data_IF_354422711672
#
_entry.id   IF_354422711672
#
_cell.length_a   1.000
_cell.length_b   1.000
_cell.length_c   1.000
_cell.angle_alpha   90.00
_cell.angle_beta   90.00
_cell.angle_gamma   90.00
#
_symmetry.space_group_name_H-M   'P 1'
#
loop_
_entity.id
_entity.type
_entity.pdbx_description
1 polymer ?
#
# COMPACT_ATOMS: atom_id res chain seq x y z
N UNK A 1 8.15 24.24 -0.21
CA UNK A 1 8.15 23.08 0.01
C UNK A 1 7.09 21.99 -0.98
N UNK A 2 7.63 20.82 -1.75
CA UNK A 2 7.42 20.08 -2.56
C UNK A 2 6.44 19.56 -1.61
N UNK A 3 5.14 19.15 -2.38
CA UNK A 3 3.63 18.29 -1.89
C UNK A 3 4.60 16.67 -1.62
N UNK A 4 3.98 15.44 -1.23
CA UNK A 4 4.14 14.49 -1.37
C UNK A 4 3.66 13.55 -2.56
N UNK A 5 2.90 14.39 -3.21
CA UNK A 5 2.39 14.29 -4.59
C UNK A 5 3.43 14.45 -5.58
N UNK A 6 3.99 15.48 -5.99
CA UNK A 6 4.80 15.95 -6.29
C UNK A 6 6.02 15.46 -6.24
N UNK A 7 6.82 15.01 -5.10
CA UNK A 7 7.56 14.30 -4.62
C UNK A 7 7.53 13.16 -5.53
N UNK A 8 6.49 11.93 -5.48
CA UNK A 8 6.04 10.94 -6.04
C UNK A 8 6.26 11.11 -7.50
N UNK A 9 5.84 11.74 -7.87
CA UNK A 9 5.42 12.57 -10.03
C UNK A 9 6.93 12.48 -10.17
N UNK A 10 7.41 13.22 -9.54
CA UNK A 10 9.49 13.41 -9.81
C UNK A 10 9.87 12.21 -9.94
N UNK A 11 9.98 11.40 -9.10
CA UNK A 11 10.10 9.87 -8.89
C UNK A 11 11.07 8.92 -10.00
N UNK A 12 12.16 8.83 -10.18
CA UNK A 12 12.64 8.14 -11.20
C UNK A 12 12.43 6.37 -11.06
N UNK A 13 11.69 5.69 -11.30
CA UNK A 13 10.65 4.57 -11.10
C UNK A 13 12.02 3.44 -11.97
N UNK A 14 12.79 2.52 -10.51
CA UNK A 14 12.91 1.56 -11.49
C UNK A 14 12.22 0.61 -11.78
N UNK A 15 12.37 -0.63 -12.55
CA UNK A 15 11.59 -1.68 -12.62
C UNK A 15 11.33 -2.78 -11.68
N UNK A 16 10.34 -3.34 -11.09
CA UNK A 16 10.16 -4.07 -10.13
C UNK A 16 10.96 -5.55 -10.30
N UNK A 17 11.41 -6.05 -11.52
CA UNK A 17 12.74 -6.64 -11.90
C UNK A 17 13.73 -6.50 -11.02
N UNK A 18 14.44 -5.10 -11.24
CA UNK A 18 15.98 -4.60 -11.26
C UNK A 18 15.85 -4.87 -9.29
N UNK A 19 14.46 -4.04 -9.27
CA UNK A 19 14.38 -3.96 -7.59
C UNK A 19 14.75 -5.63 -6.81
N UNK A 20 13.87 -6.42 -7.54
CA UNK A 20 13.59 -7.98 -6.68
C UNK A 20 15.09 -8.22 -7.13
N UNK A 21 16.25 -8.08 -8.68
CA UNK A 21 17.09 -8.54 -8.07
C UNK A 21 18.12 -8.28 -7.11
N UNK A 22 17.93 -6.88 -6.87
CA UNK A 22 19.12 -6.46 -5.38
C UNK A 22 18.37 -6.82 -4.39
N UNK A 23 17.56 -7.67 -4.19
CA UNK A 23 17.37 -8.37 -2.99
C UNK A 23 17.53 -10.48 -3.14
N UNK A 24 18.01 -10.54 -4.26
CA UNK A 24 18.13 -11.44 -4.98
C UNK A 24 16.70 -12.40 -5.16
N UNK A 25 15.76 -11.95 -5.53
CA UNK A 25 14.57 -12.62 -6.00
C UNK A 25 14.68 -12.85 -7.69
N UNK A 26 14.41 -13.70 -8.23
CA UNK A 26 14.69 -13.69 -9.64
C UNK A 26 13.16 -13.25 -10.58
N UNK A 27 13.53 -12.74 -12.02
CA UNK A 27 12.49 -12.51 -12.87
C UNK A 27 11.10 -13.60 -12.80
N UNK A 28 11.65 -14.62 -12.68
CA UNK A 28 11.12 -15.60 -12.93
C UNK A 28 9.91 -16.08 -11.73
N UNK A 29 10.58 -16.01 -10.81
CA UNK A 29 10.05 -15.84 -9.11
C UNK A 29 8.71 -14.99 -9.04
N UNK A 30 8.80 -13.75 -9.63
CA UNK A 30 7.48 -12.85 -9.96
C UNK A 30 6.28 -12.88 -10.34
N UNK A 31 5.02 -12.47 -10.26
CA UNK A 31 3.83 -12.36 -10.65
C UNK A 31 3.18 -10.57 -11.00
N UNK A 32 3.76 -10.44 -12.25
CA UNK A 32 4.12 -8.61 -12.83
C UNK A 32 2.89 -8.32 -12.75
N UNK A 33 2.98 -7.26 -11.98
CA UNK A 33 1.61 -6.30 -12.05
C UNK A 33 1.55 -5.14 -13.20
N UNK A 34 2.35 -4.81 -13.95
CA UNK A 34 2.95 -3.93 -15.03
C UNK A 34 4.41 -4.02 -14.64
N UNK A 35 5.19 -2.90 -14.87
CA UNK A 35 6.41 -2.66 -14.83
C UNK A 35 6.84 -1.94 -13.09
N UNK A 36 5.66 -1.93 -12.60
CA UNK A 36 6.60 -1.20 -11.48
C UNK A 36 5.98 -2.17 -9.69
N UNK A 37 5.11 -3.25 -9.99
CA UNK A 37 4.88 -3.97 -8.87
C UNK A 37 4.48 -5.34 -9.44
N UNK A 38 4.86 -6.11 -8.66
CA UNK A 38 4.95 -7.92 -8.63
C UNK A 38 4.14 -8.36 -7.40
N UNK A 39 3.85 -9.23 -7.26
CA UNK A 39 3.58 -10.32 -6.61
C UNK A 39 4.61 -11.08 -6.22
N UNK A 40 5.11 -11.53 -5.17
CA UNK A 40 6.21 -12.95 -5.26
C UNK A 40 5.16 -14.16 -6.09
N UNK A 41 6.08 -15.40 -6.32
CA UNK A 41 5.15 -16.61 -6.88
C UNK A 41 5.26 -17.59 -5.35
N UNK A 42 3.88 -18.20 -5.72
CA UNK A 42 3.98 -19.37 -4.52
C UNK A 42 4.68 -20.54 -4.49
N UNK A 43 5.47 -20.44 -5.74
CA UNK A 43 6.84 -21.38 -5.74
C UNK A 43 8.26 -21.07 -5.10
N UNK A 44 8.68 -19.78 -5.48
CA UNK A 44 9.84 -18.70 -4.76
C UNK A 44 8.99 -19.01 -2.83
N UNK A 45 7.51 -18.82 -2.69
CA UNK A 45 7.40 -18.68 -1.11
C UNK A 45 7.54 -20.07 -0.57
N UNK A 46 7.14 -21.07 -1.37
CA UNK A 46 7.69 -22.29 -1.10
C UNK A 46 9.28 -22.97 -1.03
N UNK A 47 10.08 -22.15 -1.70
CA UNK A 47 11.75 -22.06 -1.20
C UNK A 47 12.38 -21.42 -0.93
N UNK A 48 11.81 -20.42 -0.32
CA UNK A 48 12.42 -19.47 1.24
C UNK A 48 11.89 -19.97 2.18
N UNK A 49 10.96 -21.33 2.75
CA UNK A 49 10.22 -21.27 4.07
C UNK A 49 10.88 -22.12 4.70
N UNK A 50 11.92 -22.72 4.19
CA UNK A 50 13.62 -23.49 5.44
C UNK A 50 14.40 -22.72 5.19
N UNK A 51 14.47 -20.95 4.63
CA UNK A 51 15.31 -20.22 5.16
C UNK A 51 15.49 -19.28 6.30
N UNK A 52 16.61 -19.37 7.07
CA UNK A 52 16.72 -18.76 8.77
C UNK A 52 16.52 -17.29 8.19
N UNK A 53 15.34 -16.92 9.20
CA UNK A 53 14.91 -15.89 9.45
C UNK A 53 15.91 -14.80 9.70
N UNK A 54 15.50 -13.41 8.92
CA UNK A 54 16.20 -12.25 9.45
C UNK A 54 16.12 -11.60 10.32
N UNK A 55 16.60 -10.59 10.61
CA UNK A 55 16.50 -9.52 11.67
C UNK A 55 15.01 -8.97 11.63
N UNK A 56 13.76 -9.12 12.85
CA UNK A 56 13.03 -8.46 12.32
C UNK A 56 12.80 -6.95 13.46
N UNK A 57 12.67 -5.87 12.55
CA UNK A 57 12.35 -4.61 13.42
C UNK A 57 10.69 -4.13 13.06
N UNK A 58 10.41 -3.90 14.38
CA UNK A 58 8.63 -3.38 14.84
C UNK A 58 8.49 -2.06 14.83
N UNK A 59 7.78 -1.59 13.60
CA UNK A 59 7.83 0.09 14.32
C UNK A 59 6.23 0.52 14.36
N UNK A 60 6.04 0.72 15.99
CA UNK A 60 5.17 0.64 16.56
C UNK A 60 4.39 2.39 17.20
N UNK A 61 3.69 2.58 17.80
CA UNK A 61 2.71 3.36 18.45
C UNK A 61 2.50 2.90 19.57
N UNK A 62 2.20 3.69 20.83
CA UNK A 62 1.72 3.45 22.04
C UNK A 62 0.09 3.82 21.31
N UNK A 63 -0.14 4.50 21.44
CA UNK A 63 -1.81 4.88 21.04
C UNK A 63 -1.95 5.65 19.83
N UNK A 64 -3.03 5.53 19.14
CA UNK A 64 -3.39 5.99 17.92
C UNK A 64 -3.98 7.56 17.92
N UNK A 65 -3.54 8.49 16.93
CA UNK A 65 -3.99 10.15 16.83
C UNK A 65 -4.86 9.75 15.73
N UNK A 66 -5.87 10.91 15.71
CA UNK A 66 -6.51 11.21 14.81
C UNK A 66 -5.77 11.45 13.22
N UNK A 67 -4.85 12.72 13.37
CA UNK A 67 -3.27 12.76 12.37
C UNK A 67 -2.77 11.76 12.23
N UNK A 68 -2.48 10.45 12.58
CA UNK A 68 -1.46 9.37 12.63
C UNK A 68 -0.28 9.72 13.51
N UNK A 69 0.28 8.71 13.36
CA UNK A 69 1.64 8.90 14.13
C UNK A 69 2.82 8.78 13.53
N UNK A 70 2.91 8.47 12.34
CA UNK A 70 4.14 8.52 10.90
C UNK A 70 4.60 7.12 11.20
N UNK A 71 4.22 5.94 11.89
CA UNK A 71 4.38 4.65 11.53
C UNK A 71 5.00 4.26 10.09
N UNK A 72 4.53 4.42 9.48
CA UNK A 72 5.07 4.28 7.86
C UNK A 72 6.10 5.35 7.46
N UNK A 73 5.97 6.38 7.34
CA UNK A 73 7.00 7.70 7.26
C UNK A 73 8.10 6.55 7.86
N UNK A 74 8.13 6.57 9.10
CA UNK A 74 9.34 6.08 9.79
C UNK A 74 9.93 4.70 9.24
N UNK A 75 9.18 4.05 9.12
CA UNK A 75 9.27 2.41 8.67
C UNK A 75 10.15 2.68 7.42
N UNK A 76 9.60 3.36 6.18
CA UNK A 76 9.89 3.94 4.70
C UNK A 76 11.55 4.53 4.91
N UNK A 77 11.36 5.37 5.72
CA UNK A 77 12.38 6.59 6.15
C UNK A 77 13.91 5.12 6.42
N UNK A 78 13.25 4.44 7.45
CA UNK A 78 14.57 3.61 8.50
C UNK A 78 14.71 2.46 6.96
N UNK A 79 13.87 2.25 6.80
CA UNK A 79 14.42 1.30 5.33
C UNK A 79 15.18 1.84 4.25
N UNK A 80 15.34 2.83 4.21
CA UNK A 80 15.96 3.78 2.75
C UNK A 80 17.01 3.85 3.60
N UNK A 81 17.30 4.17 4.86
CA UNK A 81 18.97 4.31 5.73
C UNK A 81 19.68 3.13 5.44
N UNK A 82 18.76 1.85 5.61
CA UNK A 82 19.57 0.43 5.80
C UNK A 82 20.20 0.33 4.39
N UNK A 83 19.53 0.87 3.28
CA UNK A 83 20.04 0.67 1.69
C UNK A 83 20.79 1.40 1.80
N UNK A 84 21.04 2.67 1.98
CA UNK A 84 22.06 3.43 1.97
C UNK A 84 23.64 3.14 2.87
N UNK A 85 22.94 2.33 4.17
CA UNK A 85 24.01 1.60 4.63
C UNK A 85 24.56 0.68 3.48
N UNK A 86 24.39 0.26 2.69
CA UNK A 86 24.55 -1.33 2.11
C UNK A 86 23.69 -2.21 2.83
N UNK A 87 22.82 -2.11 3.47
CA UNK A 87 22.41 -3.32 4.29
C UNK A 87 20.95 -3.79 3.64
N UNK A 88 21.18 -5.16 3.57
CA UNK A 88 19.82 -5.99 2.84
C UNK A 88 18.75 -5.93 3.83
N UNK A 89 17.65 -4.71 3.15
CA UNK A 89 16.19 -4.87 4.09
C UNK A 89 15.22 -4.79 2.96
N UNK A 90 14.03 -5.08 3.96
CA UNK A 90 12.98 -5.37 3.00
C UNK A 90 11.62 -4.64 3.95
N UNK A 91 11.09 -3.95 3.65
CA UNK A 91 9.88 -3.16 4.00
C UNK A 91 8.70 -4.03 4.36
N UNK A 92 7.85 -4.11 4.96
CA UNK A 92 6.71 -4.56 5.43
C UNK A 92 5.61 -3.80 5.77
N UNK A 93 4.46 -3.69 5.17
CA UNK A 93 3.76 -2.05 5.44
C UNK A 93 2.34 -3.08 5.14
N UNK A 94 1.86 -2.61 6.13
CA UNK A 94 0.12 -2.86 6.14
C UNK A 94 -0.03 -2.23 4.61
N UNK A 95 -0.88 -3.19 4.00
CA UNK A 95 -1.50 -2.41 2.76
C UNK A 95 -2.97 -1.86 3.36
N UNK A 96 -2.93 -0.71 2.05
CA UNK A 96 -3.97 0.40 1.83
C UNK A 96 -5.36 -0.13 1.74
N UNK A 97 -6.25 -0.24 2.52
CA UNK A 97 -7.53 -0.17 1.21
C UNK A 97 -8.11 1.10 0.79
N UNK A 98 -9.07 1.37 0.77
CA UNK A 98 -10.06 2.81 0.86
C UNK A 98 -9.89 3.90 1.60
N UNK A 99 -9.06 3.53 2.38
CA UNK A 99 -8.65 4.53 3.62
C UNK A 99 -8.62 6.11 2.92
N UNK A 100 -7.48 6.18 2.47
CA UNK A 100 -7.76 7.64 1.52
C UNK A 100 -8.27 7.79 0.99
N UNK A 101 -9.26 7.28 0.21
CA UNK A 101 -10.85 8.00 -0.19
C UNK A 101 -11.83 8.03 0.85
N UNK A 102 -11.61 7.19 1.31
CA UNK A 102 -13.04 7.37 2.69
C UNK A 102 -12.53 7.22 4.12
N UNK A 103 -11.81 8.18 4.70
CA UNK A 103 -12.11 8.12 5.99
C UNK A 103 -10.60 9.02 6.15
N UNK A 104 -10.29 8.81 7.65
CA UNK A 104 -9.54 9.62 8.88
C UNK A 104 -7.87 8.71 8.22
N UNK A 105 -7.73 7.65 7.44
CA UNK A 105 -6.86 6.92 7.91
C UNK A 105 -5.56 7.43 6.91
N UNK A 106 -4.56 7.59 6.81
CA UNK A 106 -3.52 7.85 5.93
C UNK A 106 -3.46 6.69 5.46
N UNK A 107 -2.48 7.04 3.93
CA UNK A 107 -2.10 6.35 2.88
C UNK A 107 -1.32 5.39 3.71
N UNK A 108 -0.69 3.76 3.16
CA UNK A 108 0.48 3.19 3.12
C UNK A 108 1.75 3.38 3.07
N UNK A 109 1.90 4.34 1.84
CA UNK A 109 2.96 4.88 1.15
C UNK A 109 4.27 5.63 1.48
N UNK A 110 3.97 6.00 2.92
CA UNK A 110 4.89 7.36 3.57
C UNK A 110 4.36 8.78 3.33
N UNK A 111 5.46 9.31 3.19
CA UNK A 111 5.57 10.91 3.02
C UNK A 111 6.66 11.60 2.76
N UNK A 112 6.73 12.61 2.22
CA UNK A 112 7.58 13.40 2.10
C UNK A 112 9.40 12.72 0.98
N UNK A 113 10.50 12.42 1.20
CA UNK A 113 10.84 11.64 0.51
C UNK A 113 11.11 10.40 0.78
N UNK A 114 10.54 9.98 2.05
CA UNK A 114 10.39 8.61 2.81
C UNK A 114 9.00 8.30 2.00
N UNK A 115 8.86 7.65 0.64
CA UNK A 115 7.86 7.28 0.11
C UNK A 115 8.32 5.83 -0.70
N UNK A 116 6.87 4.98 -1.04
CA UNK A 116 6.85 4.01 -1.78
C UNK A 116 6.52 4.37 -3.16
N UNK A 117 6.95 4.17 -3.90
CA UNK A 117 6.28 4.55 -5.44
C UNK A 117 5.74 3.16 -6.76
N UNK A 118 5.23 3.59 -6.72
CA UNK A 118 4.01 4.02 -7.03
C UNK A 118 3.14 4.62 -6.35
N UNK A 119 3.12 5.92 -5.66
CA UNK A 119 2.29 6.19 -4.36
C UNK A 119 0.67 5.97 -4.65
N UNK A 120 0.27 6.48 -6.13
CA UNK A 120 -1.32 6.61 -6.39
C UNK A 120 -1.91 5.06 -6.68
N UNK A 121 -1.28 4.00 -7.02
CA UNK A 121 -1.41 2.73 -7.18
C UNK A 121 -1.98 2.16 -6.04
N UNK A 122 -0.74 2.67 -5.23
CA UNK A 122 -0.13 1.83 -3.58
C UNK A 122 -1.53 2.25 -2.75
N UNK A 123 -1.52 3.50 -2.71
CA UNK A 123 -2.62 3.88 -1.78
C UNK A 123 -4.45 3.43 -2.31
N UNK A 124 -4.61 3.18 -3.67
CA UNK A 124 -5.59 3.16 -3.83
C UNK A 124 -6.13 1.80 -3.99
N UNK A 125 -5.38 0.53 -4.92
CA UNK A 125 -5.26 -0.59 -4.46
C UNK A 125 -4.54 -1.60 -5.44
N UNK A 126 -3.99 -2.60 -4.51
CA UNK A 126 -2.85 -3.28 -5.09
C UNK A 126 -2.91 -4.81 -5.53
N UNK A 127 -4.11 -5.37 -4.78
CA UNK A 127 -4.36 -6.38 -4.19
C UNK A 127 -5.29 -7.15 -5.86
N UNK A 128 -5.06 -6.68 -6.83
CA UNK A 128 -5.58 -7.35 -8.42
C UNK A 128 -7.25 -6.96 -8.38
N UNK A 129 -7.60 -6.82 -9.71
CA UNK A 129 -8.71 -6.65 -10.17
C UNK A 129 -10.40 -7.53 -9.66
N UNK A 130 -10.31 -8.81 -9.11
CA UNK A 130 -11.19 -9.26 -8.04
C UNK A 130 -11.30 -8.37 -7.02
N UNK A 131 -10.27 -8.34 -6.35
CA UNK A 131 -10.73 -7.08 -5.40
C UNK A 131 -10.96 -5.99 -5.51
N UNK A 132 -10.24 -5.92 -6.10
CA UNK A 132 -10.96 -3.92 -6.86
C UNK A 132 -12.38 -3.96 -7.44
N UNK A 133 -12.69 -5.07 -8.41
CA UNK A 133 -13.92 -4.71 -8.43
C UNK A 133 -14.92 -5.37 -7.36
N UNK A 134 -14.84 -6.26 -6.65
CA UNK A 134 -15.51 -6.46 -5.30
C UNK A 134 -15.98 -4.97 -4.24
N UNK A 135 -14.55 -4.12 -4.39
CA UNK A 135 -14.53 -2.95 -3.12
C UNK A 135 -15.22 -2.47 -3.81
N UNK A 136 -15.38 -1.70 -5.52
CA UNK A 136 -16.20 -0.76 -6.38
C UNK A 136 -17.56 -1.28 -5.91
N UNK A 137 -17.96 -2.64 -6.06
CA UNK A 137 -19.24 -2.88 -6.52
C UNK A 137 -20.09 -2.71 -4.93
N UNK A 138 -19.00 -3.13 -4.06
CA UNK A 138 -19.70 -2.95 -2.58
C UNK A 138 -20.14 -1.88 -2.19
N UNK A 139 -18.78 -0.67 -2.72
CA UNK A 139 -19.13 0.94 -2.60
C UNK A 139 -20.59 1.28 -3.02
N UNK A 140 -20.56 0.82 -4.37
CA UNK A 140 -22.12 1.21 -5.24
C UNK A 140 -22.77 0.98 -4.70
N UNK A 141 -23.14 -0.63 -4.10
CA UNK A 141 -24.62 -1.09 -3.57
C UNK A 141 -24.58 -0.35 -2.51
N UNK A 142 -24.00 0.13 -1.17
CA UNK A 142 -23.82 0.62 0.01
C UNK A 142 -24.26 2.26 0.14
N UNK A 143 -23.99 2.85 -1.68
CA UNK A 143 -24.30 4.43 -2.03
C UNK A 143 -26.08 4.03 -2.37
N UNK A 144 -26.32 3.32 -3.15
CA UNK A 144 -27.51 2.89 -3.50
C UNK A 144 -28.46 2.83 -2.23
N UNK A 145 -28.24 1.74 -1.28
CA UNK A 145 -28.63 1.37 0.02
C UNK A 145 -29.15 2.67 0.80
N UNK A 146 -27.81 3.88 1.18
CA UNK A 146 -28.15 4.93 1.55
C UNK A 146 -28.91 6.00 0.75
N UNK A 147 -28.82 5.99 -0.67
CA UNK A 147 -29.94 6.82 -1.07
C UNK A 147 -31.61 6.15 -1.47
N UNK A 148 -31.70 5.01 -1.14
CA UNK A 148 -32.94 4.55 -1.09
C UNK A 148 -33.73 4.72 0.48
N UNK A 149 -32.40 4.46 1.46
CA UNK A 149 -33.40 4.62 2.96
C UNK A 149 -33.49 6.32 2.89
N UNK A 150 -32.76 7.29 2.29
CA UNK A 150 -33.27 8.65 2.23
C UNK A 150 -34.10 9.00 1.74
N UNK A 151 -34.58 8.62 0.20
CA UNK A 151 -35.66 8.81 -0.54
C UNK A 151 -37.18 7.89 0.35
N UNK A 152 -36.97 6.74 0.68
CA UNK A 152 -37.63 6.52 1.49
C UNK A 152 -38.28 7.06 2.77
N UNK A 153 -37.54 8.11 3.38
CA UNK A 153 -37.68 8.88 4.66
C UNK A 153 -38.39 9.90 4.20
N UNK A 154 -38.31 10.87 3.05
CA UNK A 154 -38.58 11.62 2.59
C UNK A 154 -40.25 11.57 2.17
N UNK A 155 -40.42 10.04 1.69
CA UNK A 155 -41.70 10.13 1.30
C UNK A 155 -42.64 9.95 2.44
N UNK A 156 -42.56 9.21 3.98
CA UNK A 156 -43.25 9.19 4.65
C UNK A 156 -43.58 10.75 5.52
N UNK A 157 -42.68 11.67 5.14
CA UNK A 157 -43.75 13.12 5.28
C UNK A 157 -44.27 13.78 4.15
N UNK A 158 -44.94 12.77 3.67
CA UNK A 158 -45.95 13.84 2.44
C UNK A 158 -47.10 12.84 2.96
N UNK A 159 -48.05 13.11 4.55
CA UNK A 159 -49.21 12.69 4.99
C UNK A 159 -50.10 13.91 5.40
#
# INVERSE_FOLDING_TARGET
MKTDIEIAQEAVMEPITKVAESIGIEADDLELYGKYKAKLSEEFLRKIQDRPNGKLILVTAINPTPAGEGKTTTTVGLGEAFGRMGKKAVIALREPSLGPCFGIKGGAAGGGYAQVVPMDELNLHFTGDFHAITSANNLLAALLDKDRKSTRLNSSHRT
#
